data_IF_601472883029
#
_entry.id   IF_601472883029
#
_cell.length_a   1.000
_cell.length_b   1.000
_cell.length_c   1.000
_cell.angle_alpha   90.00
_cell.angle_beta   90.00
_cell.angle_gamma   90.00
#
_symmetry.space_group_name_H-M   'P 1'
#
loop_
_entity.id
_entity.type
_entity.pdbx_description
1 polymer ?
#
# COMPACT_ATOMS: atom_id res chain seq x y z
N UNK A 1 -15.32 26.86 4.91
CA UNK A 1 -14.18 27.41 5.50
C UNK A 1 -13.28 26.88 5.18
N UNK A 2 -12.04 26.97 4.68
CA UNK A 2 -11.14 25.95 3.95
C UNK A 2 -9.74 25.80 5.79
N UNK A 3 -9.68 24.74 5.24
CA UNK A 3 -9.03 23.92 6.47
C UNK A 3 -7.24 25.08 6.56
N UNK A 4 -7.29 26.26 7.35
CA UNK A 4 -5.95 26.97 6.51
C UNK A 4 -5.61 27.44 8.22
N UNK A 5 -5.26 26.31 8.62
CA UNK A 5 -4.63 26.38 9.90
C UNK A 5 -3.23 25.73 10.13
N UNK A 6 -2.39 26.36 10.70
CA UNK A 6 -0.99 25.92 10.63
C UNK A 6 -0.90 24.34 11.31
N UNK A 7 -1.74 24.29 11.87
CA UNK A 7 -2.00 22.42 12.83
C UNK A 7 -2.19 21.48 10.93
N UNK A 8 -2.94 21.97 10.04
CA UNK A 8 -3.00 21.14 9.20
C UNK A 8 -1.92 21.25 8.31
N UNK A 9 -1.05 21.93 7.90
CA UNK A 9 0.07 22.31 6.68
C UNK A 9 1.18 20.78 7.92
N UNK A 10 1.35 21.27 9.74
CA UNK A 10 2.31 20.44 10.09
C UNK A 10 1.87 18.82 10.33
N UNK A 11 0.40 18.68 10.06
CA UNK A 11 -0.13 17.43 10.72
C UNK A 11 0.21 16.36 9.60
N UNK A 12 0.00 16.74 8.01
CA UNK A 12 -0.24 16.22 7.15
C UNK A 12 1.38 15.56 6.80
N UNK A 13 2.57 17.02 6.76
CA UNK A 13 3.41 16.74 7.14
C UNK A 13 4.25 15.35 8.62
N UNK A 14 3.52 15.79 9.03
CA UNK A 14 3.99 14.40 10.17
C UNK A 14 3.48 13.31 9.89
N UNK A 15 1.84 13.57 9.60
CA UNK A 15 1.76 11.69 8.83
C UNK A 15 2.23 10.76 7.63
N UNK A 16 2.72 12.12 6.93
CA UNK A 16 3.56 11.44 5.71
C UNK A 16 4.81 11.12 6.39
N UNK A 17 5.43 11.65 7.08
CA UNK A 17 6.50 10.85 7.78
C UNK A 17 7.01 10.01 8.66
N UNK A 18 5.65 9.77 9.65
CA UNK A 18 5.53 8.60 10.13
C UNK A 18 5.47 7.33 9.50
N UNK A 19 4.37 7.43 8.46
CA UNK A 19 4.60 6.32 7.42
C UNK A 19 5.84 6.19 6.63
N UNK A 20 6.19 7.12 5.84
CA UNK A 20 8.07 6.84 5.58
C UNK A 20 8.74 6.15 6.53
N UNK A 21 9.12 7.19 7.49
CA UNK A 21 9.87 6.54 8.85
C UNK A 21 9.80 4.75 9.10
N UNK A 22 8.37 4.89 9.44
CA UNK A 22 7.78 3.16 9.71
C UNK A 22 8.27 2.49 8.51
N UNK A 23 7.99 2.76 7.05
CA UNK A 23 8.64 2.06 6.37
C UNK A 23 9.85 1.44 6.49
N UNK A 24 10.92 1.84 6.45
CA UNK A 24 12.10 1.84 6.77
C UNK A 24 12.34 0.15 7.09
N UNK A 25 11.71 0.43 8.56
CA UNK A 25 11.95 -0.98 9.13
C UNK A 25 11.34 -2.58 8.49
N UNK A 26 11.92 -3.67 9.08
CA UNK A 26 11.74 -5.07 8.39
C UNK A 26 10.12 -4.94 8.19
N UNK A 27 9.72 -5.96 7.28
CA UNK A 27 8.17 -5.57 6.64
C UNK A 27 7.81 -7.50 7.55
N UNK A 28 6.50 -7.86 7.14
CA UNK A 28 6.09 -9.40 7.64
C UNK A 28 6.85 -10.67 6.57
N UNK A 29 7.86 -11.31 7.52
CA UNK A 29 8.63 -12.34 6.66
C UNK A 29 9.72 -11.85 6.21
N UNK A 30 10.23 -10.68 6.63
CA UNK A 30 11.55 -10.46 5.70
C UNK A 30 12.44 -11.18 6.33
N UNK A 31 13.00 -11.89 5.00
CA UNK A 31 14.33 -13.45 5.20
C UNK A 31 14.14 -14.16 5.87
N UNK A 32 12.60 -14.53 5.84
CA UNK A 32 12.09 -15.78 6.31
C UNK A 32 11.90 -16.61 5.06
N UNK A 33 12.97 -17.19 4.31
CA UNK A 33 12.07 -18.37 3.12
C UNK A 33 11.36 -19.54 3.78
N UNK A 34 10.92 -20.95 2.92
CA UNK A 34 10.96 -20.35 1.75
C UNK A 34 9.15 -19.34 1.66
N UNK A 35 8.04 -19.23 2.29
CA UNK A 35 6.99 -18.80 2.48
C UNK A 35 7.37 -16.61 2.81
N UNK A 36 8.11 -16.53 3.34
CA UNK A 36 7.89 -14.68 3.50
C UNK A 36 6.63 -14.72 4.11
N UNK A 37 6.42 -13.35 3.72
CA UNK A 37 5.00 -12.98 4.49
C UNK A 37 4.12 -11.98 3.35
N UNK A 38 3.40 -11.09 3.86
CA UNK A 38 2.62 -10.32 3.15
C UNK A 38 3.44 -9.41 2.03
N UNK A 39 4.50 -8.75 2.39
CA UNK A 39 5.40 -8.10 1.43
C UNK A 39 5.37 -9.17 -0.11
N UNK A 40 5.35 -10.38 0.00
CA UNK A 40 6.12 -10.97 -0.98
C UNK A 40 4.43 -11.77 -1.76
N UNK A 41 3.34 -11.68 -0.66
CA UNK A 41 2.11 -12.14 -1.35
C UNK A 41 1.65 -10.93 -2.32
N UNK A 42 2.33 -9.91 -1.81
CA UNK A 42 1.70 -8.59 -2.84
C UNK A 42 2.60 -8.47 -3.77
N UNK A 43 3.95 -9.03 -3.70
CA UNK A 43 4.93 -9.11 -4.76
C UNK A 43 4.51 -10.01 -6.15
N UNK A 44 4.09 -11.31 -5.34
CA UNK A 44 3.73 -12.63 -6.16
C UNK A 44 2.60 -12.26 -7.22
N UNK A 45 1.55 -11.16 -6.19
CA UNK A 45 0.09 -10.70 -7.09
C UNK A 45 0.55 -9.84 -8.59
N UNK A 46 1.91 -9.04 -8.13
CA UNK A 46 2.06 -8.60 -9.46
C UNK A 46 2.89 -9.02 -10.49
N UNK A 47 3.45 -10.09 -9.75
CA UNK A 47 3.62 -11.60 -10.83
C UNK A 47 2.94 -12.13 -11.81
N UNK A 48 2.44 -12.78 -10.84
CA UNK A 48 1.17 -13.45 -11.45
C UNK A 48 0.16 -12.32 -12.43
N UNK A 49 -0.28 -11.22 -12.13
CA UNK A 49 -0.85 -10.73 -12.87
C UNK A 49 -0.55 -9.90 -14.03
N UNK A 50 0.91 -9.76 -14.74
CA UNK A 50 1.42 -9.07 -15.59
C UNK A 50 1.68 -10.02 -16.57
N UNK A 51 2.41 -11.50 -15.82
CA UNK A 51 2.35 -12.74 -16.75
C UNK A 51 1.38 -13.27 -17.38
N UNK A 52 0.14 -13.62 -16.29
CA UNK A 52 -0.96 -14.69 -17.15
C UNK A 52 -1.81 -13.88 -17.24
N UNK A 53 -2.91 -14.37 -18.45
CA UNK A 53 -3.88 -13.90 -18.72
C UNK A 53 -5.11 -13.97 -17.52
N UNK A 54 -6.15 -12.89 -16.72
CA UNK A 54 -6.98 -13.18 -16.04
C UNK A 54 -7.99 -14.15 -15.24
N UNK A 55 -8.34 -14.58 -16.52
CA UNK A 55 -8.72 -16.19 -16.30
C UNK A 55 -7.75 -17.34 -15.28
N UNK A 56 -6.65 -16.87 -15.00
CA UNK A 56 -5.55 -17.86 -14.55
C UNK A 56 -5.32 -16.93 -13.34
N UNK A 57 -5.59 -15.62 -12.67
CA UNK A 57 -5.10 -15.30 -11.90
C UNK A 57 -5.37 -15.88 -10.44
N UNK A 58 -6.84 -16.75 -10.67
CA UNK A 58 -7.51 -17.38 -9.17
C UNK A 58 -7.53 -18.88 -9.11
N UNK A 59 -6.89 -19.45 -10.40
CA UNK A 59 -6.76 -20.89 -10.86
C UNK A 59 -5.44 -21.12 -10.62
N UNK A 60 -5.60 -22.51 -10.19
CA UNK A 60 -4.19 -23.61 -10.25
C UNK A 60 -4.03 -23.90 -11.58
N UNK A 61 -2.72 -23.50 -11.64
CA UNK A 61 -2.11 -24.23 -12.90
C UNK A 61 -0.63 -24.38 -13.14
N UNK A 62 0.18 -24.69 -14.28
CA UNK A 62 1.15 -25.40 -14.48
C UNK A 62 2.12 -23.73 -13.62
N UNK A 63 1.88 -22.79 -13.83
CA UNK A 63 2.08 -21.56 -13.83
C UNK A 63 2.05 -20.38 -12.42
N UNK A 64 0.68 -20.89 -11.87
CA UNK A 64 0.22 -20.06 -10.73
C UNK A 64 -0.28 -21.01 -10.15
N UNK A 65 0.51 -21.52 -9.04
CA UNK A 65 0.54 -22.22 -7.45
C UNK A 65 -0.47 -21.25 -5.94
N UNK A 66 -1.71 -21.90 -6.45
CA UNK A 66 -2.32 -21.25 -5.23
C UNK A 66 -2.13 -21.19 -3.79
N UNK A 67 -1.28 -22.22 -3.28
CA UNK A 67 -0.65 -22.61 -2.43
C UNK A 67 0.75 -21.48 -2.12
N UNK A 68 1.37 -21.03 -3.10
CA UNK A 68 2.20 -20.03 -2.91
C UNK A 68 1.66 -18.60 -3.09
N UNK A 69 0.86 -18.00 -1.76
CA UNK A 69 0.58 -16.52 -1.89
C UNK A 69 -0.36 -16.56 -3.04
N UNK A 70 -1.51 -17.25 -3.44
CA UNK A 70 -2.84 -17.17 -4.25
C UNK A 70 -3.47 -16.15 -4.00
N UNK A 71 -4.07 -15.50 -5.03
CA UNK A 71 -5.02 -14.19 -5.62
C UNK A 71 -6.09 -14.39 -4.29
N UNK A 72 -6.49 -13.74 -3.30
CA UNK A 72 -7.38 -14.18 -2.28
C UNK A 72 -8.26 -12.78 -2.51
N UNK A 73 -8.08 -11.67 -2.43
CA UNK A 73 -8.62 -10.13 -3.05
C UNK A 73 -9.58 -10.48 -4.19
N UNK A 74 -10.82 -9.86 -4.20
CA UNK A 74 -11.49 -9.08 -5.33
C UNK A 74 -10.68 -8.63 -6.48
N UNK A 75 -11.07 -8.86 -7.36
CA UNK A 75 -10.54 -8.51 -8.59
C UNK A 75 -10.28 -7.27 -8.78
N UNK A 76 -10.78 -5.85 -7.97
CA UNK A 76 -10.11 -4.58 -7.81
C UNK A 76 -8.45 -4.90 -7.66
N UNK A 77 -8.35 -5.83 -6.45
CA UNK A 77 -6.65 -5.60 -6.20
C UNK A 77 -6.03 -6.68 -6.94
N UNK A 78 -6.42 -7.25 -7.87
CA UNK A 78 -5.56 -8.32 -8.89
C UNK A 78 -5.49 -6.69 -10.03
N UNK A 79 -6.73 -6.29 -10.15
CA UNK A 79 -5.88 -5.02 -11.38
C UNK A 79 -4.67 -3.94 -10.70
N UNK A 80 -4.95 -3.72 -9.41
CA UNK A 80 -4.27 -2.88 -8.94
C UNK A 80 -2.49 -3.30 -8.64
N UNK A 81 -2.48 -4.70 -8.42
CA UNK A 81 -1.26 -5.74 -8.25
C UNK A 81 -0.74 -5.59 -10.12
N UNK A 82 -1.93 -5.57 -11.02
CA UNK A 82 -1.42 -5.69 -12.35
C UNK A 82 -0.88 -4.35 -12.94
N UNK A 83 -1.31 -2.95 -12.31
CA UNK A 83 -1.19 -2.16 -12.84
C UNK A 83 0.25 -1.48 -12.05
N UNK A 84 0.28 -1.71 -10.60
CA UNK A 84 1.91 -1.40 -10.11
C UNK A 84 3.30 -2.71 -10.75
N UNK A 85 2.72 -3.82 -11.03
CA UNK A 85 3.74 -4.98 -11.57
C UNK A 85 4.20 -4.25 -13.43
N UNK A 86 3.15 -3.93 -13.61
CA UNK A 86 3.19 -2.99 -14.70
C UNK A 86 4.40 -1.96 -14.68
N UNK A 87 4.60 -1.30 -13.78
CA UNK A 87 5.26 -0.23 -13.04
C UNK A 87 6.86 -0.97 -12.93
N UNK A 88 6.52 -1.99 -11.70
CA UNK A 88 7.57 -2.83 -11.68
C UNK A 88 8.44 -3.19 -12.75
N UNK A 89 7.98 -4.04 -13.44
CA UNK A 89 8.53 -4.65 -14.69
C UNK A 89 9.14 -3.69 -15.86
N UNK A 90 8.66 -2.57 -15.61
CA UNK A 90 9.09 -1.25 -16.90
C UNK A 90 10.89 -0.70 -15.80
N UNK A 91 10.47 -0.78 -14.95
CA UNK A 91 11.55 0.15 -13.80
C UNK A 91 12.90 -1.07 -13.56
N UNK A 92 12.18 -2.50 -13.24
CA UNK A 92 13.54 -3.62 -13.05
C UNK A 92 12.29 -4.99 -13.48
N UNK A 93 12.63 -5.82 -14.59
CA UNK A 93 12.11 -6.80 -14.87
C UNK A 93 11.96 -7.73 -13.92
N UNK A 94 13.57 -8.03 -12.99
CA UNK A 94 13.96 -8.89 -12.37
C UNK A 94 12.36 -9.17 -10.78
N UNK A 95 11.67 -8.32 -10.86
CA UNK A 95 10.65 -8.05 -9.64
C UNK A 95 9.22 -8.91 -9.72
N UNK A 96 9.25 -9.00 -10.93
CA UNK A 96 8.18 -10.03 -11.28
C UNK A 96 8.39 -10.75 -12.67
N UNK A 97 9.39 -10.85 -12.77
CA UNK A 97 9.37 -12.27 -13.67
C UNK A 97 9.20 -13.80 -13.02
N UNK A 98 8.37 -14.39 -13.87
CA UNK A 98 7.63 -15.49 -13.59
C UNK A 98 8.80 -16.93 -13.36
N UNK A 99 8.54 -17.29 -12.30
CA UNK A 99 9.08 -18.08 -11.52
C UNK A 99 10.92 -18.23 -11.33
N UNK A 100 10.97 -16.91 -11.27
CA UNK A 100 12.53 -16.78 -10.88
C UNK A 100 12.66 -15.49 -9.49
N UNK A 101 11.54 -15.01 -9.58
CA UNK A 101 11.09 -14.08 -8.93
C UNK A 101 10.69 -13.88 -7.33
N UNK A 102 10.19 -15.35 -6.97
CA UNK A 102 9.92 -15.56 -6.07
C UNK A 102 10.76 -15.58 -4.64
N UNK A 103 10.27 -14.75 -3.82
CA UNK A 103 11.01 -14.42 -2.17
C UNK A 103 12.13 -13.38 -3.00
N UNK A 104 12.21 -12.76 -3.88
CA UNK A 104 12.91 -11.64 -4.16
C UNK A 104 13.01 -10.34 -3.42
N UNK A 105 14.01 -10.40 -2.70
CA UNK A 105 13.95 -9.36 -1.51
C UNK A 105 15.37 -8.03 -2.48
N UNK A 106 15.15 -6.75 -2.39
CA UNK A 106 16.57 -5.90 -2.26
C UNK A 106 15.73 -4.11 -1.95
N UNK A 107 17.02 -3.46 -2.14
CA UNK A 107 16.79 -2.25 -1.43
C UNK A 107 15.69 -1.00 -1.97
N UNK A 108 16.24 -1.72 -3.48
CA UNK A 108 15.14 -0.56 -5.08
C UNK A 108 14.09 -1.31 -4.59
N UNK A 109 13.97 -2.96 -4.69
CA UNK A 109 12.37 -3.09 -4.44
C UNK A 109 11.64 -2.65 -3.31
N UNK A 110 12.02 -3.02 -2.48
CA UNK A 110 11.57 -2.64 -0.96
C UNK A 110 11.12 -1.05 -1.28
N UNK A 111 12.16 -0.47 -1.46
CA UNK A 111 11.80 1.09 -1.89
C UNK A 111 10.40 1.39 -2.81
N UNK A 112 10.38 0.60 -3.86
CA UNK A 112 9.35 1.08 -5.27
C UNK A 112 7.66 0.70 -4.20
N UNK A 113 8.08 -0.47 -3.52
CA UNK A 113 6.65 -1.20 -2.95
C UNK A 113 6.46 -0.08 -2.03
N UNK A 114 7.24 0.44 -1.30
CA UNK A 114 6.76 1.32 0.33
C UNK A 114 6.25 2.38 -0.75
N UNK A 115 6.62 2.97 -1.68
CA UNK A 115 6.46 4.11 -2.53
C UNK A 115 4.92 3.72 -2.60
N UNK A 116 4.59 3.10 -3.50
CA UNK A 116 3.54 2.60 -4.12
C UNK A 116 2.44 2.70 -3.02
N UNK A 117 2.36 1.96 -2.09
CA UNK A 117 1.52 2.25 -0.98
C UNK A 117 1.43 3.14 -0.57
N UNK A 118 2.14 4.18 -0.40
CA UNK A 118 2.13 5.73 0.24
C UNK A 118 1.99 6.62 -0.80
N UNK A 119 2.27 5.96 -2.13
CA UNK A 119 1.02 7.20 -3.76
C UNK A 119 -0.66 7.10 -3.42
N UNK A 120 -0.83 5.91 -3.23
CA UNK A 120 -2.19 4.96 -3.13
C UNK A 120 -2.96 5.84 -1.66
N UNK A 121 -2.03 5.46 -0.70
CA UNK A 121 -2.73 6.19 0.22
C UNK A 121 -3.30 7.46 0.57
N UNK A 122 -2.09 8.08 0.07
CA UNK A 122 -2.50 9.81 -0.52
C UNK A 122 -3.50 10.17 -1.34
N UNK A 123 -3.61 9.30 -1.94
CA UNK A 123 -4.59 9.47 -3.21
C UNK A 123 -5.95 8.79 -2.73
N UNK A 124 -6.27 8.07 -1.87
CA UNK A 124 -7.26 7.87 -1.42
C UNK A 124 -7.62 8.09 -0.01
N UNK A 125 -6.46 7.65 0.67
CA UNK A 125 -7.07 7.81 2.34
C UNK A 125 -6.90 9.18 2.63
N UNK A 126 -5.97 9.78 2.38
CA UNK A 126 -6.22 11.22 2.62
C UNK A 126 -6.83 12.21 1.88
N UNK A 127 -7.77 11.98 0.79
CA UNK A 127 -8.18 12.35 0.20
C UNK A 127 -9.54 12.42 0.84
N UNK A 128 -10.15 10.95 1.03
CA UNK A 128 -11.66 10.56 1.90
C UNK A 128 -10.93 11.51 3.36
N UNK A 129 -10.04 11.24 3.97
CA UNK A 129 -10.17 12.11 5.34
C UNK A 129 -10.71 13.45 5.37
N UNK A 130 -9.73 14.07 4.59
CA UNK A 130 -9.96 15.47 4.08
C UNK A 130 -11.58 15.83 3.44
N UNK A 131 -11.53 15.01 2.94
CA UNK A 131 -13.07 15.18 1.84
C UNK A 131 -14.97 14.88 3.51
N UNK A 132 -14.22 14.14 4.54
CA UNK A 132 -15.04 13.91 5.26
C UNK A 132 -15.17 14.90 6.53
N UNK A 133 -13.59 15.55 7.25
CA UNK A 133 -13.48 17.07 8.08
C UNK A 133 -13.90 18.05 7.23
N UNK A 134 -13.58 18.33 5.97
CA UNK A 134 -14.26 19.57 5.07
C UNK A 134 -15.29 19.82 4.26
N UNK A 135 -15.82 18.61 4.18
CA UNK A 135 -17.40 18.65 3.35
C UNK A 135 -18.37 18.15 4.12
N UNK A 136 -18.62 17.09 4.82
CA UNK A 136 -19.36 15.84 5.26
C UNK A 136 -19.78 16.49 6.80
N UNK A 137 -18.74 17.61 7.60
CA UNK A 137 -19.20 17.66 8.76
C UNK A 137 -19.77 19.01 9.08
N UNK A 138 -20.98 18.92 9.80
CA UNK A 138 -21.66 19.84 10.06
C UNK A 138 -20.77 21.61 10.62
N UNK A 139 -21.49 22.64 9.50
CA UNK A 139 -20.43 24.11 10.07
C UNK A 139 -19.87 24.08 11.11
N UNK A 140 -20.63 23.78 12.24
CA UNK A 140 -20.70 24.31 13.95
C UNK A 140 -18.97 23.91 14.19
N UNK A 141 -18.28 23.21 13.69
CA UNK A 141 -17.50 23.31 13.94
C UNK A 141 -15.84 24.47 13.90
N UNK A 142 -15.19 24.65 14.68
CA UNK A 142 -14.23 25.88 13.83
C UNK A 142 -13.31 25.48 13.11
N UNK A 143 -12.41 26.05 12.22
CA UNK A 143 -11.55 25.40 11.65
C UNK A 143 -10.22 24.46 12.02
N UNK A 144 -10.21 24.80 13.67
CA UNK A 144 -8.72 24.45 14.04
C UNK A 144 -9.45 22.88 14.51
N UNK A 145 -10.03 22.78 14.87
CA UNK A 145 -11.19 21.46 15.83
C UNK A 145 -10.94 20.40 14.38
N UNK A 146 -11.43 20.88 13.25
CA UNK A 146 -11.54 20.40 11.94
C UNK A 146 -10.07 19.60 11.69
N UNK A 147 -9.18 20.58 11.54
CA UNK A 147 -7.65 20.36 11.55
C UNK A 147 -7.32 19.25 12.10
N UNK A 148 -7.31 19.75 13.61
CA UNK A 148 -7.10 18.58 14.64
C UNK A 148 -7.43 17.43 14.32
N UNK A 149 -8.81 17.14 14.44
CA UNK A 149 -9.71 15.38 13.99
C UNK A 149 -8.86 14.76 12.80
N UNK A 150 -8.72 15.60 11.77
CA UNK A 150 -8.77 14.87 10.43
C UNK A 150 -7.18 14.38 10.85
N UNK A 151 -6.03 15.42 11.32
CA UNK A 151 -4.82 14.95 11.66
C UNK A 151 -4.73 13.81 12.57
N UNK A 152 -5.89 13.63 13.47
CA UNK A 152 -5.97 12.55 14.33
C UNK A 152 -6.50 11.28 13.70
N UNK A 153 -7.05 11.39 12.82
CA UNK A 153 -7.69 10.23 11.85
C UNK A 153 -6.32 9.80 10.91
N UNK A 154 -5.27 10.96 10.35
CA UNK A 154 -4.32 10.38 9.19
C UNK A 154 -3.80 9.63 10.20
N UNK A 155 -3.09 10.41 11.62
CA UNK A 155 -1.93 9.59 12.41
C UNK A 155 -2.11 8.42 13.25
N UNK A 156 -3.15 7.36 13.00
CA UNK A 156 -3.66 6.09 14.11
C UNK A 156 -2.38 5.66 13.52
N UNK A 157 -1.85 5.47 14.65
CA UNK A 157 -0.75 4.66 14.81
C UNK A 157 -0.98 2.84 14.12
N UNK A 158 -2.49 2.58 14.23
CA UNK A 158 -2.57 1.19 14.55
C UNK A 158 -2.62 0.99 12.63
N UNK A 159 -3.41 1.90 11.97
CA UNK A 159 -3.04 1.59 10.35
C UNK A 159 -1.80 1.78 9.89
N UNK A 160 -1.00 3.10 10.16
CA UNK A 160 0.59 2.59 10.05
C UNK A 160 1.16 2.05 10.48
N UNK A 161 0.89 1.19 11.67
CA UNK A 161 1.86 0.07 11.87
C UNK A 161 1.81 -1.08 10.68
N UNK A 162 0.48 -1.06 10.87
CA UNK A 162 -0.49 -2.78 9.71
C UNK A 162 0.26 -2.39 8.15
N UNK A 163 -0.41 -0.90 7.82
CA UNK A 163 -0.21 -1.15 6.12
C UNK A 163 1.83 -0.41 6.01
N UNK A 164 2.61 0.25 6.69
CA UNK A 164 3.85 0.92 6.80
C UNK A 164 5.01 -0.27 7.58
N UNK A 165 4.61 -0.81 8.46
CA UNK A 165 5.23 -1.63 9.59
C UNK A 165 4.88 -3.10 8.71
N UNK A 166 4.26 -3.85 8.63
CA UNK A 166 3.72 -5.09 8.55
C UNK A 166 3.47 -5.33 6.66
N UNK A 167 3.12 -4.12 6.09
CA UNK A 167 3.00 -3.99 4.54
C UNK A 167 1.19 -5.02 4.07
N UNK A 168 0.44 -3.97 4.25
CA UNK A 168 -1.08 -4.38 4.66
C UNK A 168 -1.23 -3.39 3.70
N UNK A 169 -2.37 -3.67 2.53
CA UNK A 169 -2.81 -2.57 1.98
C UNK A 169 -3.96 -2.41 2.45
N UNK A 170 -4.61 -1.68 3.94
CA UNK A 170 -5.66 -1.65 4.38
C UNK A 170 -6.28 -0.68 3.52
N UNK A 171 -5.44 0.78 3.87
CA UNK A 171 -5.96 1.86 3.22
C UNK A 171 -5.83 2.65 2.10
N UNK A 172 -5.41 1.62 1.10
CA UNK A 172 -5.57 1.48 -0.69
C UNK A 172 -6.24 0.72 -1.18
#
# INVERSE_FOLDING_TARGET
MPMTDNVWYFGNLLAVLLRWTCGQFPHSGAATPPMFGDYEAQRHWMEVTVNLQPNHWYTNTTDNDLLYWGLDYPPLTAYHSYFNGKIAQYLNPLWTQLHTSRGFESYYHKLFMRSSVLFVDLLIYFSSIYNYWSICLKPDFKPRDKAVNCVISLINPALILIDYGHFQLSTT
#
